data_IF_983238818051
#
_entry.id   IF_983238818051
#
_cell.length_a   1.000
_cell.length_b   1.000
_cell.length_c   1.000
_cell.angle_alpha   90.00
_cell.angle_beta   90.00
_cell.angle_gamma   90.00
#
_symmetry.space_group_name_H-M   'P 1'
#
loop_
_entity.id
_entity.type
_entity.pdbx_description
1 polymer ?
#
# COMPACT_ATOMS: atom_id res chain seq x y z
N UNK A 1 43.46 -4.53 -24.07
CA UNK A 1 42.32 -3.98 -24.62
C UNK A 1 41.61 -3.13 -22.84
N UNK A 2 41.19 -1.73 -22.86
CA UNK A 2 40.78 -1.86 -21.58
C UNK A 2 39.43 -2.44 -21.58
N UNK A 3 38.99 -3.02 -20.64
CA UNK A 3 37.42 -3.64 -20.24
C UNK A 3 36.33 -2.26 -19.97
N UNK A 4 35.36 -2.63 -20.50
CA UNK A 4 34.48 -1.24 -20.03
C UNK A 4 34.07 -1.05 -18.90
N UNK A 5 34.50 -1.79 -17.87
CA UNK A 5 34.93 -1.34 -16.19
C UNK A 5 36.00 -0.27 -15.76
N UNK A 6 36.99 -0.52 -17.22
CA UNK A 6 37.93 0.82 -16.95
C UNK A 6 37.67 2.21 -17.03
N UNK A 7 36.54 2.30 -18.53
CA UNK A 7 36.31 3.23 -18.58
C UNK A 7 34.79 3.82 -17.79
N UNK A 8 34.43 3.24 -17.19
CA UNK A 8 33.02 3.71 -16.93
C UNK A 8 33.77 4.54 -15.03
N UNK A 9 33.27 6.11 -15.14
CA UNK A 9 33.46 6.99 -14.08
C UNK A 9 33.12 6.26 -12.80
N UNK A 10 31.47 5.45 -12.98
CA UNK A 10 31.02 4.83 -11.79
C UNK A 10 30.59 3.45 -12.43
N UNK A 11 30.57 2.48 -11.11
CA UNK A 11 30.46 1.36 -11.16
C UNK A 11 29.52 0.85 -10.04
N UNK A 12 28.58 0.75 -10.33
CA UNK A 12 27.27 0.29 -9.43
C UNK A 12 26.80 -1.39 -9.32
N UNK A 13 27.67 -1.61 -8.14
CA UNK A 13 27.11 -3.80 -7.95
C UNK A 13 25.71 -3.59 -7.02
N UNK A 14 25.07 -3.57 -7.19
CA UNK A 14 23.85 -3.30 -6.38
C UNK A 14 24.04 -5.13 -5.58
N UNK A 15 24.17 -5.25 -4.10
CA UNK A 15 24.19 -6.37 -3.13
C UNK A 15 23.38 -6.56 -2.36
N UNK A 16 22.52 -5.57 -1.84
CA UNK A 16 21.42 -5.19 -1.02
C UNK A 16 20.94 -3.87 -0.92
N UNK A 17 19.23 -4.19 -0.69
CA UNK A 17 18.40 -3.00 -0.31
C UNK A 17 18.25 -3.00 0.74
N UNK A 18 18.56 -2.17 1.93
CA UNK A 18 18.31 -2.10 3.31
C UNK A 18 17.73 -0.94 3.63
N UNK A 19 16.68 -0.92 4.76
CA UNK A 19 16.19 0.32 5.38
C UNK A 19 16.44 1.72 4.56
N UNK A 20 15.72 1.45 3.06
CA UNK A 20 16.27 2.78 1.81
C UNK A 20 17.16 3.04 1.20
N UNK A 21 18.71 2.26 1.55
CA UNK A 21 19.59 2.31 0.94
C UNK A 21 19.86 1.17 0.13
N UNK A 22 21.07 1.22 -1.12
CA UNK A 22 21.38 0.58 -1.77
C UNK A 22 23.23 0.30 -1.59
N UNK A 23 22.97 -1.07 -0.89
CA UNK A 23 23.94 -1.20 -0.68
C UNK A 23 25.54 -1.94 -1.69
N UNK A 24 26.58 -1.25 -2.38
CA UNK A 24 27.29 -1.84 -3.06
C UNK A 24 28.35 -2.24 -2.84
N UNK A 25 28.72 -3.47 -3.20
CA UNK A 25 30.00 -4.33 -3.43
C UNK A 25 30.83 -2.91 -4.09
N UNK A 26 32.41 -3.25 -3.52
CA UNK A 26 33.42 -2.43 -3.78
C UNK A 26 33.82 -3.33 -4.88
N UNK A 27 33.92 -3.21 -6.19
CA UNK A 27 34.75 -4.27 -6.70
C UNK A 27 35.96 -3.96 -7.05
N UNK A 28 37.05 -5.25 -6.43
CA UNK A 28 38.37 -5.19 -6.32
C UNK A 28 39.30 -5.06 -7.60
N UNK A 29 39.76 -3.66 -7.44
CA UNK A 29 40.63 -2.43 -8.55
C UNK A 29 40.61 -1.18 -8.20
N UNK A 30 41.69 -0.71 -8.00
CA UNK A 30 41.71 1.01 -8.47
C UNK A 30 41.31 1.83 -8.64
N UNK A 31 39.68 1.74 -9.14
CA UNK A 31 39.21 2.76 -9.76
C UNK A 31 37.71 3.03 -9.25
N UNK A 32 37.04 3.19 -8.05
CA UNK A 32 36.09 3.29 -7.67
C UNK A 32 35.91 4.92 -6.81
N UNK A 33 35.71 6.05 -7.91
CA UNK A 33 35.49 6.62 -6.89
C UNK A 33 34.62 6.38 -5.30
N UNK A 34 34.71 6.62 -4.14
CA UNK A 34 33.52 7.25 -3.26
C UNK A 34 33.51 8.61 -3.00
N UNK A 35 32.25 8.67 -3.35
CA UNK A 35 31.57 10.08 -2.30
C UNK A 35 31.54 9.92 -1.01
N UNK A 36 32.46 9.76 -0.17
CA UNK A 36 32.62 9.99 1.15
C UNK A 36 32.64 11.61 1.16
N UNK A 37 32.46 11.87 2.60
CA UNK A 37 32.13 13.29 3.44
C UNK A 37 34.26 13.62 3.55
N UNK A 38 34.39 13.15 3.21
CA UNK A 38 36.13 13.59 3.10
C UNK A 38 37.57 13.19 2.42
N UNK A 39 36.66 13.07 0.79
CA UNK A 39 37.12 13.11 -0.07
C UNK A 39 38.29 11.75 -0.53
N UNK A 40 38.58 10.74 0.50
CA UNK A 40 39.15 9.63 0.92
C UNK A 40 38.84 8.27 -0.24
N UNK A 41 39.60 8.16 -1.21
CA UNK A 41 39.01 7.53 -1.93
C UNK A 41 39.29 5.88 -2.33
N UNK A 42 40.90 5.33 -1.69
CA UNK A 42 41.23 4.85 -1.78
C UNK A 42 41.17 3.56 -0.44
N UNK A 43 40.55 3.31 0.37
CA UNK A 43 40.31 2.61 1.42
C UNK A 43 41.97 2.49 2.21
N UNK A 44 42.90 3.30 2.21
CA UNK A 44 44.36 2.67 2.44
C UNK A 44 44.83 3.54 4.01
N UNK A 45 43.20 4.07 4.49
CA UNK A 45 43.82 4.86 5.74
C UNK A 45 43.22 3.79 6.67
N UNK A 46 42.94 2.67 6.73
CA UNK A 46 42.30 1.70 7.40
C UNK A 46 40.60 1.94 8.14
N UNK A 47 40.33 2.89 7.69
CA UNK A 47 38.27 3.18 7.38
C UNK A 47 37.99 1.98 7.02
N UNK A 48 36.76 1.27 7.18
CA UNK A 48 35.72 0.45 6.69
C UNK A 48 35.67 1.16 4.93
N UNK A 49 35.29 0.60 4.06
CA UNK A 49 35.32 0.98 2.60
C UNK A 49 33.80 1.54 3.12
N UNK A 50 33.81 3.02 2.88
CA UNK A 50 32.41 3.43 2.90
C UNK A 50 31.89 3.13 2.04
N UNK A 51 30.37 2.43 2.35
CA UNK A 51 29.48 1.94 1.28
C UNK A 51 28.91 2.94 1.07
N UNK A 52 28.53 2.90 -0.59
CA UNK A 52 27.99 3.66 -1.04
C UNK A 52 26.72 4.08 -0.76
N UNK A 53 26.37 5.30 0.34
CA UNK A 53 24.71 5.29 0.64
C UNK A 53 24.89 6.54 -0.22
N UNK A 54 23.68 5.91 -1.66
CA UNK A 54 22.94 7.00 -2.55
C UNK A 54 22.11 7.01 -1.35
N UNK A 55 21.19 8.28 -1.32
CA UNK A 55 20.16 8.86 -1.21
C UNK A 55 18.87 8.62 -2.19
N UNK A 56 17.83 8.43 -2.30
CA UNK A 56 16.95 8.63 -3.17
C UNK A 56 16.06 9.29 -2.65
N UNK A 57 15.35 10.53 -3.73
CA UNK A 57 14.33 11.33 -3.70
C UNK A 57 13.66 11.77 -4.50
N UNK A 58 12.35 11.14 -4.39
CA UNK A 58 11.34 11.72 -5.67
C UNK A 58 9.92 12.97 -5.09
N UNK A 59 10.54 13.44 -3.55
CA UNK A 59 9.26 14.11 -3.57
C UNK A 59 7.99 13.32 -3.10
N UNK A 60 7.65 12.11 -3.27
CA UNK A 60 6.32 11.46 -2.63
C UNK A 60 6.71 9.58 -3.19
N UNK A 61 6.08 9.33 -2.47
CA UNK A 61 5.80 7.46 -1.89
C UNK A 61 5.16 7.68 -3.26
N UNK A 62 4.28 8.44 -3.89
CA UNK A 62 3.02 7.83 -5.19
C UNK A 62 3.17 7.63 -6.58
N UNK A 63 4.45 8.83 -6.28
CA UNK A 63 4.52 9.09 -8.23
C UNK A 63 5.35 7.97 -8.71
N UNK A 64 6.17 7.18 -8.51
CA UNK A 64 6.92 6.26 -9.05
C UNK A 64 6.32 5.00 -9.28
N UNK A 65 6.79 4.75 -10.80
CA UNK A 65 6.35 3.31 -11.17
C UNK A 65 7.42 2.52 -11.95
N UNK A 66 7.42 1.39 -11.61
CA UNK A 66 8.35 0.27 -12.09
C UNK A 66 7.63 -0.89 -13.21
N UNK A 67 8.36 -1.64 -13.66
CA UNK A 67 8.33 -2.86 -14.13
C UNK A 67 8.46 -4.37 -12.74
N UNK A 68 7.79 -4.73 -12.11
CA UNK A 68 8.40 -5.82 -11.05
C UNK A 68 9.02 -6.97 -11.90
N UNK A 69 9.54 -8.12 -11.28
CA UNK A 69 9.93 -9.24 -11.36
C UNK A 69 8.83 -10.21 -12.06
N UNK A 70 7.37 -10.27 -11.91
CA UNK A 70 6.49 -10.70 -12.26
C UNK A 70 6.15 -10.38 -13.74
N UNK A 71 6.80 -8.86 -14.37
CA UNK A 71 6.32 -8.21 -15.38
C UNK A 71 5.41 -7.24 -15.60
N UNK A 72 4.62 -6.96 -14.28
CA UNK A 72 3.82 -6.53 -14.09
C UNK A 72 4.71 -4.61 -13.61
N UNK A 73 3.46 -3.65 -13.80
CA UNK A 73 3.54 -1.99 -13.79
C UNK A 73 3.39 -1.90 -12.58
N UNK A 74 3.72 -1.53 -11.31
CA UNK A 74 3.41 -1.58 -10.22
C UNK A 74 3.74 0.20 -9.53
N UNK A 75 3.32 0.20 -8.90
CA UNK A 75 3.45 2.35 -8.58
C UNK A 75 3.55 2.46 -6.80
N UNK A 76 3.76 3.18 -6.37
CA UNK A 76 3.35 3.00 -4.88
C UNK A 76 2.38 3.90 -4.48
N UNK A 77 1.91 3.03 -3.47
CA UNK A 77 0.01 2.89 -3.64
C UNK A 77 0.06 3.52 -1.51
N UNK A 78 -1.06 3.48 -0.76
CA UNK A 78 -1.41 4.52 0.02
C UNK A 78 -2.59 3.78 0.76
N UNK A 79 -3.23 3.09 1.94
CA UNK A 79 -4.07 3.03 2.60
C UNK A 79 -4.41 4.08 3.52
N UNK A 80 -5.24 5.03 3.25
CA UNK A 80 -5.74 6.05 3.82
C UNK A 80 -6.16 6.25 5.22
N UNK A 81 -7.21 5.20 5.47
CA UNK A 81 -7.22 4.51 6.89
C UNK A 81 -6.60 4.23 7.98
N UNK A 82 -6.62 5.27 9.38
CA UNK A 82 -5.54 4.79 10.30
C UNK A 82 -6.60 3.55 10.76
N UNK A 83 -5.91 2.40 11.40
CA UNK A 83 -6.45 1.50 12.21
C UNK A 83 -7.23 0.27 11.29
N UNK A 84 -6.82 0.11 9.92
CA UNK A 84 -7.64 -0.10 8.59
C UNK A 84 -7.99 -2.24 9.14
N UNK A 85 -7.74 -2.56 10.15
CA UNK A 85 -7.84 -3.59 10.79
C UNK A 85 -7.98 -3.74 12.52
N UNK A 86 -7.88 -2.64 13.25
CA UNK A 86 -8.63 -2.67 14.68
C UNK A 86 -10.26 -1.73 14.52
N UNK A 87 -11.18 -2.61 14.60
CA UNK A 87 -12.49 -2.43 14.17
C UNK A 87 -13.44 -1.20 15.86
N UNK A 88 -12.32 -2.12 16.74
CA UNK A 88 -12.76 -1.36 18.14
C UNK A 88 -12.18 -0.13 18.48
N UNK A 89 -10.97 0.42 17.29
CA UNK A 89 -10.46 1.80 17.90
C UNK A 89 -11.31 2.42 17.75
N UNK A 90 -10.88 4.15 18.92
CA UNK A 90 -12.25 4.65 18.38
C UNK A 90 -11.76 6.02 17.24
N UNK A 91 -11.10 5.67 16.18
CA UNK A 91 -10.46 6.25 14.96
C UNK A 91 -11.91 5.74 13.91
N UNK A 92 -12.67 4.75 14.36
CA UNK A 92 -13.74 4.32 14.01
C UNK A 92 -14.73 4.83 14.51
N UNK A 93 -15.91 5.93 13.72
CA UNK A 93 -17.18 6.11 14.85
C UNK A 93 -18.07 5.28 14.24
N UNK A 94 -18.71 4.13 15.48
CA UNK A 94 -19.57 3.03 15.67
C UNK A 94 -20.96 3.85 15.55
N UNK A 95 -21.78 3.31 15.01
CA UNK A 95 -23.20 3.31 15.25
C UNK A 95 -23.67 2.16 15.22
N UNK A 96 -24.33 1.44 16.62
CA UNK A 96 -24.75 0.49 16.97
C UNK A 96 -24.83 -0.83 16.55
N UNK A 97 -23.62 -1.43 17.17
CA UNK A 97 -22.50 -2.46 17.09
C UNK A 97 -21.60 -2.85 17.57
N UNK A 98 -21.29 -4.09 17.97
CA UNK A 98 -20.02 -4.21 19.11
C UNK A 98 -19.30 -5.27 18.05
N UNK A 99 -17.94 -5.37 18.69
CA UNK A 99 -16.73 -5.85 17.52
C UNK A 99 -16.39 -7.16 18.58
N UNK A 100 -15.52 -7.91 17.91
CA UNK A 100 -14.97 -9.00 18.75
C UNK A 100 -14.04 -9.46 17.90
N UNK A 101 -12.69 -9.50 18.07
CA UNK A 101 -11.72 -9.73 17.31
C UNK A 101 -11.42 -11.85 17.62
N UNK A 102 -10.66 -11.73 16.75
CA UNK A 102 -10.03 -13.13 17.13
C UNK A 102 -10.88 -13.93 15.60
N UNK A 103 -11.36 -13.96 15.13
CA UNK A 103 -12.40 -14.77 13.68
C UNK A 103 -11.17 -15.15 12.67
N UNK A 104 -11.65 -16.39 12.10
CA UNK A 104 -10.03 -16.20 11.37
C UNK A 104 -10.83 -15.52 9.60
N UNK A 105 -9.59 -15.11 9.08
CA UNK A 105 -9.28 -14.22 8.35
C UNK A 105 -9.23 -15.22 6.62
N UNK A 106 -9.13 -14.27 5.66
CA UNK A 106 -9.20 -14.65 4.60
C UNK A 106 -7.89 -15.36 3.78
N UNK A 107 -6.61 -15.00 5.20
CA UNK A 107 -5.51 -15.60 4.76
C UNK A 107 -5.05 -16.85 5.21
N UNK A 108 -5.82 -16.97 6.63
CA UNK A 108 -5.74 -18.13 7.23
C UNK A 108 -5.44 -17.93 8.58
N UNK A 109 -5.01 -16.50 9.24
CA UNK A 109 -5.12 -15.65 10.20
C UNK A 109 -6.17 -16.17 11.06
N UNK A 110 -6.22 -15.72 12.18
CA UNK A 110 -7.24 -15.06 13.55
C UNK A 110 -7.20 -13.71 13.82
N UNK A 111 -7.01 -12.92 12.90
CA UNK A 111 -6.88 -11.06 12.67
C UNK A 111 -8.30 -10.53 12.56
N UNK A 112 -9.55 -11.33 11.94
CA UNK A 112 -10.49 -10.48 11.71
C UNK A 112 -11.62 -10.23 12.24
N UNK A 113 -12.20 -9.82 12.56
CA UNK A 113 -13.48 -9.36 13.37
C UNK A 113 -15.00 -9.70 13.09
N UNK A 114 -15.50 -10.09 13.92
CA UNK A 114 -17.27 -10.55 14.40
C UNK A 114 -17.44 -8.93 14.73
N UNK A 115 -18.44 -8.49 13.83
CA UNK A 115 -19.49 -7.26 13.98
C UNK A 115 -21.04 -7.69 14.23
N UNK A 116 -21.25 -7.18 15.36
CA UNK A 116 -22.53 -7.81 16.12
C UNK A 116 -23.60 -6.48 15.74
N UNK A 117 -24.55 -6.28 15.07
CA UNK A 117 -25.88 -5.63 15.35
C UNK A 117 -26.07 -5.79 16.90
N UNK A 118 -26.58 -4.13 17.03
CA UNK A 118 -27.44 -3.71 18.14
C UNK A 118 -28.82 -3.19 17.55
N UNK A 119 -28.80 -3.04 16.52
CA UNK A 119 -30.05 -1.83 15.92
C UNK A 119 -30.27 -2.85 14.43
N UNK A 120 -31.46 -2.09 13.88
CA UNK A 120 -31.63 -2.02 12.11
C UNK A 120 -30.70 -1.40 11.83
N UNK A 121 -29.79 -0.45 11.99
CA UNK A 121 -29.08 0.12 11.38
C UNK A 121 -27.31 0.55 11.31
N UNK A 122 -27.03 -0.76 11.35
CA UNK A 122 -25.71 -1.08 11.96
C UNK A 122 -24.79 -0.17 11.25
N UNK A 123 -24.25 0.71 11.61
CA UNK A 123 -22.76 1.14 10.40
C UNK A 123 -21.38 1.62 11.39
N UNK A 124 -20.06 1.92 10.43
CA UNK A 124 -18.83 2.08 11.10
C UNK A 124 -18.04 2.64 9.41
N UNK A 125 -17.97 3.80 10.51
CA UNK A 125 -16.71 4.78 9.51
C UNK A 125 -15.89 5.61 10.13
N UNK A 126 -15.18 6.21 8.97
CA UNK A 126 -13.97 7.39 9.34
C UNK A 126 -14.17 8.29 8.54
N UNK A 127 -14.15 9.66 9.59
CA UNK A 127 -14.64 11.12 9.05
C UNK A 127 -13.06 11.58 8.16
N UNK A 128 -12.89 11.46 6.78
CA UNK A 128 -12.16 11.93 5.81
C UNK A 128 -12.21 13.15 5.33
N UNK A 129 -11.05 13.53 5.18
CA UNK A 129 -11.46 14.98 4.25
C UNK A 129 -9.76 14.25 3.06
N UNK A 130 -9.94 13.65 1.77
CA UNK A 130 -9.54 13.01 0.66
C UNK A 130 -9.94 13.98 -0.32
N UNK A 131 -9.29 14.71 -1.32
CA UNK A 131 -9.14 15.26 -2.75
C UNK A 131 -8.59 14.02 -3.83
N UNK A 132 -9.53 13.71 -5.03
CA UNK A 132 -9.22 12.81 -6.16
C UNK A 132 -10.46 11.82 -6.28
N UNK A 133 -9.37 11.12 -6.92
CA UNK A 133 -10.61 9.60 -7.02
C UNK A 133 -10.24 8.68 -6.07
N UNK A 134 -10.74 7.70 -5.36
CA UNK A 134 -10.30 6.64 -4.49
C UNK A 134 -11.28 5.82 -4.38
N UNK A 135 -10.74 4.64 -4.07
CA UNK A 135 -11.23 3.34 -4.53
C UNK A 135 -11.56 2.86 -2.63
N UNK A 136 -12.56 2.51 -2.40
CA UNK A 136 -12.91 1.74 -1.02
C UNK A 136 -13.27 0.64 -0.90
N UNK A 137 -12.34 -0.88 -0.04
CA UNK A 137 -12.67 -1.75 0.27
C UNK A 137 -12.42 -2.44 1.36
N UNK A 138 -12.92 -3.55 1.26
CA UNK A 138 -13.06 -4.84 2.48
C UNK A 138 -13.20 -6.16 2.46
N UNK A 139 -13.17 -6.48 3.57
CA UNK A 139 -13.04 -8.57 3.35
C UNK A 139 -14.16 -8.56 4.11
N UNK A 140 -15.71 -8.96 3.42
CA UNK A 140 -16.29 -9.02 4.69
C UNK A 140 -17.11 -10.65 3.89
N UNK A 141 -17.80 -11.32 4.84
CA UNK A 141 -18.46 -12.87 5.03
C UNK A 141 -20.06 -12.53 5.77
N UNK A 142 -20.85 -13.21 5.55
CA UNK A 142 -21.86 -13.06 6.18
C UNK A 142 -21.99 -14.54 7.10
N UNK A 143 -22.64 -14.66 8.23
CA UNK A 143 -22.57 -15.72 9.26
C UNK A 143 -24.22 -15.73 9.41
N UNK A 144 -24.55 -17.33 9.76
CA UNK A 144 -25.85 -17.70 10.09
C UNK A 144 -27.29 -16.78 9.03
N UNK A 145 -27.73 -15.84 9.72
CA UNK A 145 -29.30 -15.36 9.21
C UNK A 145 -28.90 -13.89 8.41
N UNK A 146 -27.06 -13.64 7.94
CA UNK A 146 -26.76 -12.85 7.32
C UNK A 146 -26.55 -12.92 5.81
N UNK A 147 -26.60 -14.76 5.48
CA UNK A 147 -25.88 -15.13 4.29
C UNK A 147 -26.63 -14.54 3.79
N UNK A 148 -26.78 -13.83 2.01
CA UNK A 148 -27.84 -13.53 1.50
C UNK A 148 -28.42 -11.79 1.63
N UNK A 149 -27.71 -11.45 3.19
CA UNK A 149 -27.85 -10.09 3.56
C UNK A 149 -27.22 -9.00 2.43
N UNK A 150 -27.64 -8.24 2.74
CA UNK A 150 -27.17 -6.63 2.10
C UNK A 150 -25.89 -6.14 2.84
N UNK A 151 -25.22 -5.89 2.01
CA UNK A 151 -23.18 -5.55 2.58
C UNK A 151 -23.58 -4.21 1.77
N UNK A 152 -23.21 -2.89 2.67
CA UNK A 152 -23.08 -1.28 1.87
C UNK A 152 -21.27 -1.11 1.84
N UNK A 153 -20.73 -0.22 1.29
CA UNK A 153 -19.73 0.44 1.49
C UNK A 153 -20.50 2.09 1.17
N UNK A 154 -20.02 2.42 2.28
CA UNK A 154 -20.95 4.06 2.75
C UNK A 154 -20.07 4.78 1.85
N UNK A 155 -20.30 5.70 1.14
CA UNK A 155 -19.81 6.83 1.19
C UNK A 155 -21.36 8.14 0.67
N UNK A 156 -20.67 9.71 0.55
CA UNK A 156 -21.72 10.62 0.86
C UNK A 156 -22.37 10.55 -0.40
N UNK A 157 -23.13 9.32 -1.30
CA UNK A 157 -23.83 9.30 -2.35
C UNK A 157 -24.02 8.07 -2.87
N UNK A 158 -22.85 7.40 -3.23
CA UNK A 158 -22.89 5.96 -3.28
C UNK A 158 -22.81 5.04 -2.37
N UNK A 159 -23.86 4.24 -2.49
CA UNK A 159 -23.98 3.08 -1.37
C UNK A 159 -24.33 1.62 -2.11
N UNK A 160 -23.64 1.04 -2.93
CA UNK A 160 -23.90 0.15 -3.89
C UNK A 160 -24.22 -1.43 -2.61
N UNK A 161 -25.66 -1.77 -2.97
CA UNK A 161 -25.50 -3.23 -2.11
C UNK A 161 -24.62 -4.25 -2.62
N UNK A 162 -23.64 -4.53 -2.15
CA UNK A 162 -23.75 -6.19 -2.18
C UNK A 162 -24.22 -7.42 -1.59
N UNK A 163 -24.24 -8.30 -1.97
CA UNK A 163 -24.42 -9.81 -1.14
C UNK A 163 -23.58 -10.39 -0.68
N UNK A 164 -23.74 -10.56 0.95
CA UNK A 164 -23.12 -11.48 1.35
C UNK A 164 -23.24 -12.89 1.45
N UNK A 165 -21.80 -13.81 1.22
CA UNK A 165 -21.85 -15.28 0.90
C UNK A 165 -21.47 -15.93 2.79
N UNK A 166 -21.47 -16.78 2.56
CA UNK A 166 -20.57 -17.40 3.83
C UNK A 166 -19.05 -18.12 3.17
N UNK A 167 -18.23 -17.23 2.27
CA UNK A 167 -17.52 -17.00 1.91
C UNK A 167 -16.46 -15.94 2.28
N UNK A 168 -15.40 -15.84 2.10
CA UNK A 168 -14.89 -14.35 2.18
C UNK A 168 -14.89 -13.72 0.87
N UNK A 169 -15.22 -12.67 0.65
CA UNK A 169 -15.52 -11.62 -0.55
C UNK A 169 -14.45 -10.24 -0.34
N UNK A 170 -13.77 -9.92 -1.34
CA UNK A 170 -13.33 -8.57 -1.26
C UNK A 170 -14.35 -7.73 -2.56
N UNK A 171 -15.18 -6.79 -1.05
CA UNK A 171 -16.05 -5.58 -1.56
C UNK A 171 -15.33 -4.31 -1.96
N UNK A 172 -15.79 -3.72 -2.82
CA UNK A 172 -15.09 -2.22 -3.77
C UNK A 172 -16.06 -1.92 -4.26
N UNK A 173 -15.44 -0.14 -4.21
CA UNK A 173 -16.24 0.73 -4.69
C UNK A 173 -15.15 1.98 -5.13
N UNK A 174 -15.18 2.17 -6.39
CA UNK A 174 -14.45 3.48 -7.12
C UNK A 174 -15.23 4.55 -7.33
N UNK A 175 -14.24 5.35 -7.11
CA UNK A 175 -14.53 6.77 -8.10
C UNK A 175 -15.70 7.71 -7.15
N UNK A 176 -14.84 7.42 -5.45
CA UNK A 176 -15.67 7.93 -4.58
C UNK A 176 -15.31 9.07 -4.65
N UNK A 177 -16.54 10.66 -4.35
CA UNK A 177 -15.94 11.96 -4.03
C UNK A 177 -15.52 11.85 -3.14
N UNK A 178 -14.34 13.38 -3.43
CA UNK A 178 -13.98 13.81 -1.91
C UNK A 178 -14.98 14.12 -0.80
N UNK A 179 -14.62 14.18 0.62
CA UNK A 179 -15.63 14.45 1.78
C UNK A 179 -16.61 13.33 2.17
N UNK A 180 -16.33 12.68 2.96
CA UNK A 180 -17.30 12.35 3.85
C UNK A 180 -17.17 10.93 5.17
N UNK A 181 -17.92 10.70 5.35
CA UNK A 181 -18.04 9.61 6.31
C UNK A 181 -18.13 8.58 5.60
N UNK A 182 -16.82 7.78 5.32
CA UNK A 182 -16.32 6.38 4.60
C UNK A 182 -16.08 5.56 5.47
N UNK A 183 -17.22 4.20 4.89
CA UNK A 183 -17.22 3.20 5.59
C UNK A 183 -17.86 2.18 5.26
N UNK A 184 -18.87 1.17 6.51
CA UNK A 184 -20.02 0.14 5.75
C UNK A 184 -20.76 0.03 6.42
N UNK A 185 -21.65 -0.75 6.56
CA UNK A 185 -22.78 -0.50 6.50
C UNK A 185 -23.00 -2.54 6.03
N UNK A 186 -24.69 -2.91 7.53
CA UNK A 186 -24.96 -4.36 6.85
C UNK A 186 -26.26 -4.70 6.95
N UNK A 187 -27.51 -5.11 6.25
CA UNK A 187 -28.50 -5.91 6.42
C UNK A 187 -29.28 -4.99 6.80
N UNK A 188 -29.25 -3.49 6.08
CA UNK A 188 -30.06 -2.64 5.90
C UNK A 188 -31.61 -2.83 5.78
N UNK A 189 -32.30 -3.15 6.18
CA UNK A 189 -32.83 -3.21 7.71
C UNK A 189 -31.88 -4.46 8.47
N UNK A 190 -30.67 -4.44 9.72
CA UNK A 190 -30.32 -5.37 10.39
C UNK A 190 -31.38 -6.34 11.42
N UNK A 191 -31.28 -7.54 11.86
CA UNK A 191 -32.04 -7.72 12.82
C UNK A 191 -30.73 -7.74 13.60
N UNK A 192 -31.19 -7.13 15.37
CA UNK A 192 -30.63 -7.36 16.17
C UNK A 192 -29.85 -8.86 16.34
N UNK A 193 -28.53 -8.99 16.66
CA UNK A 193 -27.59 -10.20 16.99
C UNK A 193 -27.56 -10.53 15.47
N UNK A 194 -27.63 -10.29 14.98
CA UNK A 194 -27.09 -10.43 13.15
C UNK A 194 -25.40 -10.30 13.50
N UNK A 195 -24.83 -10.99 12.57
CA UNK A 195 -23.42 -11.35 12.53
C UNK A 195 -23.09 -11.30 11.19
N UNK A 196 -21.45 -10.43 11.09
CA UNK A 196 -20.75 -9.92 9.75
C UNK A 196 -19.71 -10.53 10.20
N UNK A 197 -18.92 -10.91 9.75
CA UNK A 197 -17.32 -10.69 10.00
C UNK A 197 -16.84 -9.94 8.61
N UNK A 198 -15.62 -8.98 9.23
CA UNK A 198 -15.18 -8.49 8.59
C UNK A 198 -13.29 -8.62 9.29
N UNK A 199 -12.80 -7.79 7.52
CA UNK A 199 -11.13 -7.47 7.74
C UNK A 199 -10.64 -6.82 6.55
N UNK A 200 -9.61 -6.10 7.18
CA UNK A 200 -9.03 -5.27 6.35
C UNK A 200 -9.31 -4.36 4.99
N UNK A 201 -10.08 -2.95 5.87
CA UNK A 201 -10.63 -2.09 5.47
C UNK A 201 -9.47 -1.32 4.94
N UNK A 202 -9.65 -1.02 3.34
CA UNK A 202 -8.67 0.14 2.52
C UNK A 202 -9.27 1.38 1.85
N UNK A 203 -8.67 2.42 1.99
CA UNK A 203 -9.02 3.20 1.32
C UNK A 203 -7.64 4.37 0.88
N UNK A 204 -7.72 3.88 -0.57
CA UNK A 204 -6.83 4.52 -1.36
C UNK A 204 -6.76 5.16 -2.89
N UNK A 205 -6.12 6.17 -3.24
CA UNK A 205 -6.09 6.84 -4.20
C UNK A 205 -5.94 5.76 -5.46
N UNK A 206 -7.07 6.21 -6.72
CA UNK A 206 -7.21 5.44 -7.71
C UNK A 206 -8.49 4.72 -7.94
N UNK A 207 -8.30 3.95 -9.01
CA UNK A 207 -9.77 3.43 -9.58
C UNK A 207 -9.85 1.68 -9.19
N UNK A 208 -8.72 1.17 -8.74
CA UNK A 208 -8.36 -0.45 -8.67
C UNK A 208 -8.05 -0.43 -7.25
N UNK A 209 -8.83 -1.68 -6.72
CA UNK A 209 -8.41 -2.02 -4.88
C UNK A 209 -6.84 -2.75 -5.69
N UNK A 210 -5.52 -2.39 -4.77
CA UNK A 210 -4.63 -2.89 -4.55
C UNK A 210 -4.07 -4.01 -3.53
N UNK A 211 -3.26 -4.80 -3.09
CA UNK A 211 -2.81 -5.61 -2.01
C UNK A 211 -3.33 -5.07 -0.87
N UNK A 212 -3.94 -5.73 0.54
CA UNK A 212 -4.44 -4.54 1.34
C UNK A 212 -2.95 -4.24 2.02
N UNK A 213 -3.38 -3.37 2.56
CA UNK A 213 -1.71 -2.51 3.55
C UNK A 213 -2.39 -2.07 4.73
N UNK A 214 -1.88 -2.96 5.76
CA UNK A 214 -2.41 -2.39 7.49
C UNK A 214 -1.78 -1.71 7.67
N UNK A 215 -2.67 -0.55 8.36
CA UNK A 215 -2.16 0.86 9.29
C UNK A 215 -2.36 1.05 10.28
N UNK A 216 -1.67 1.68 11.69
CA UNK A 216 -1.85 1.67 12.51
C UNK A 216 -2.44 2.94 13.19
N UNK A 217 -2.13 4.08 13.49
CA UNK A 217 -2.41 5.26 14.40
C UNK A 217 -2.01 6.71 12.98
N UNK A 218 -1.45 6.08 12.02
CA UNK A 218 -1.53 6.65 10.65
C UNK A 218 -1.80 6.08 9.44
N UNK A 219 -1.98 6.67 8.35
CA UNK A 219 -1.57 5.86 7.36
C UNK A 219 -0.42 5.19 6.43
N UNK A 220 -0.33 4.20 5.75
CA UNK A 220 0.66 3.18 5.76
C UNK A 220 0.74 3.21 4.09
N UNK A 221 1.83 2.99 3.65
CA UNK A 221 2.31 3.53 2.44
C UNK A 221 3.01 2.30 1.63
N UNK A 222 2.71 1.52 0.43
CA UNK A 222 3.60 0.09 0.19
C UNK A 222 4.08 0.43 -1.52
N UNK A 223 4.54 -0.34 -1.90
CA UNK A 223 5.42 -0.56 -3.53
C UNK A 223 6.64 0.62 -3.49
N UNK A 224 6.97 1.22 -4.02
CA UNK A 224 8.11 2.53 -5.00
C UNK A 224 8.20 3.12 -3.25
N UNK A 225 8.78 3.43 -2.30
CA UNK A 225 8.39 3.94 -1.48
C UNK A 225 9.25 5.14 -1.78
N UNK A 226 9.65 6.74 -0.88
CA UNK A 226 10.63 7.44 -0.81
C UNK A 226 11.54 6.72 -0.29
N UNK A 227 13.12 7.52 -0.72
CA UNK A 227 14.30 7.12 -0.32
C UNK A 227 14.57 5.25 -0.81
N UNK A 228 13.82 4.94 -1.60
CA UNK A 228 14.04 3.44 -1.88
C UNK A 228 14.67 3.80 -3.05
N UNK A 229 15.58 2.64 -3.78
CA UNK A 229 15.86 2.91 -5.75
C UNK A 229 14.76 2.47 -6.08
N UNK A 230 14.73 2.54 -7.61
CA UNK A 230 13.68 2.08 -8.30
C UNK A 230 14.70 0.98 -9.08
N UNK A 231 14.39 -0.71 -8.79
CA UNK A 231 14.92 -1.52 -9.58
C UNK A 231 13.88 -2.15 -10.38
N UNK A 232 14.29 -2.11 -11.75
CA UNK A 232 13.31 -2.12 -12.72
C UNK A 232 13.61 -3.69 -13.88
N UNK A 233 12.82 -5.01 -13.73
CA UNK A 233 13.03 -5.75 -14.55
C UNK A 233 12.56 -5.98 -15.97
N UNK A 234 12.30 -5.06 -16.58
CA UNK A 234 11.72 -4.44 -18.06
C UNK A 234 12.86 -5.72 -18.78
N UNK A 235 12.28 -6.50 -19.93
CA UNK A 235 12.54 -7.26 -20.60
C UNK A 235 12.84 -8.69 -19.99
N UNK A 236 12.47 -8.96 -18.64
CA UNK A 236 12.02 -10.57 -17.87
C UNK A 236 13.87 -10.71 -17.83
N UNK A 237 14.27 -9.68 -16.96
CA UNK A 237 15.68 -9.93 -16.48
C UNK A 237 15.55 -10.55 -15.03
N UNK A 238 16.28 -11.43 -14.77
CA UNK A 238 16.35 -12.08 -13.39
C UNK A 238 17.16 -10.91 -12.45
N UNK A 239 18.18 -10.36 -12.92
CA UNK A 239 18.96 -9.34 -12.09
C UNK A 239 18.10 -7.90 -12.80
N UNK A 240 17.57 -6.62 -11.86
CA UNK A 240 16.79 -5.60 -12.41
C UNK A 240 18.15 -4.47 -12.27
N UNK A 241 18.05 -3.47 -13.36
CA UNK A 241 18.70 -2.52 -13.42
C UNK A 241 17.79 -1.22 -12.52
N UNK A 242 19.06 -0.62 -12.04
CA UNK A 242 18.85 1.00 -11.35
C UNK A 242 17.89 1.95 -12.49
N UNK A 243 16.65 2.23 -12.47
CA UNK A 243 16.13 2.91 -13.06
C UNK A 243 16.18 4.63 -12.70
N UNK A 244 17.06 5.02 -13.51
CA UNK A 244 17.30 6.54 -12.97
C UNK A 244 16.57 7.53 -14.37
N UNK A 245 15.52 8.61 -13.72
CA UNK A 245 14.99 9.10 -14.81
C UNK A 245 15.23 10.76 -14.22
N UNK A 246 15.17 11.32 -14.98
CA UNK A 246 15.43 13.06 -14.57
C UNK A 246 13.89 13.53 -14.52
N UNK A 247 13.62 13.92 -13.54
CA UNK A 247 12.45 14.80 -12.81
C UNK A 247 11.72 15.34 -13.93
N UNK A 248 10.13 15.27 -14.18
CA UNK A 248 9.73 15.27 -15.10
C UNK A 248 8.35 15.76 -14.51
N UNK A 249 7.33 16.73 -14.39
CA UNK A 249 6.18 16.87 -14.70
C UNK A 249 5.28 16.96 -15.06
N UNK A 250 3.94 15.94 -14.64
CA UNK A 250 2.70 15.38 -15.63
C UNK A 250 2.05 16.72 -15.47
N UNK A 251 1.41 17.19 -16.94
CA UNK A 251 0.61 18.22 -16.97
C UNK A 251 -0.50 17.76 -17.43
N UNK A 252 -0.95 16.46 -17.78
CA UNK A 252 -2.44 16.12 -18.14
C UNK A 252 -2.87 15.44 -16.65
N UNK A 253 -3.99 16.50 -16.26
CA UNK A 253 -4.75 15.97 -14.90
C UNK A 253 -5.39 14.75 -15.20
N UNK A 254 -5.22 13.34 -14.04
CA UNK A 254 -6.16 12.62 -14.32
C UNK A 254 -6.14 11.76 -14.97
N UNK A 255 -4.12 11.64 -15.46
CA UNK A 255 -4.02 10.76 -16.58
C UNK A 255 -3.36 9.16 -16.61
N UNK A 256 -3.85 9.02 -15.11
CA UNK A 256 -4.32 7.65 -14.68
C UNK A 256 -5.69 6.98 -15.08
N UNK A 257 -6.50 7.84 -15.30
CA UNK A 257 -7.97 7.29 -15.56
C UNK A 257 -8.75 7.47 -17.31
N UNK A 258 -7.74 7.07 -18.12
CA UNK A 258 -8.29 6.52 -19.57
C UNK A 258 -9.11 5.28 -19.91
#
# INVERSE_FOLDING_TARGET
MSSLKDLASLIMIPSLVKDGRLDTVKPLGNSIIHPDATGNNDGTDGSTPAEGNFTFSRGTNLSATRIDRAGLIVKGRENVFTYSNDFSNSAWNLKAGTFTQGVEDPNGGNTAWSWTAQNTDPYIYQQLSVSGVYTLSIYAKGVGSTIGANFQLRNAGLTPNFTLTNEWQRFEIYNIPSNSNLGFEFGNPAVVGDVVHIFAAQLELGLVATPYIETGATSAQAGILENTPRLDYSGGATCPSLLLEPSRTNLISQSEYF
#
